data_IF_890617620640
#
_entry.id   IF_890617620640
#
_cell.length_a   1.000
_cell.length_b   1.000
_cell.length_c   1.000
_cell.angle_alpha   90.00
_cell.angle_beta   90.00
_cell.angle_gamma   90.00
#
_symmetry.space_group_name_H-M   'P 1'
#
loop_
_entity.id
_entity.type
_entity.pdbx_description
1 polymer ?
#
# COMPACT_ATOMS: atom_id res chain seq x y z
N UNK A 1 -18.34 -16.12 34.87
CA UNK A 1 -16.94 -16.33 34.30
C UNK A 1 -17.25 -14.93 33.39
N UNK A 2 -17.52 -14.00 33.85
CA UNK A 2 -18.28 -12.87 32.81
C UNK A 2 -17.38 -11.43 32.33
N UNK A 3 -16.25 -11.11 33.70
CA UNK A 3 -15.46 -10.32 34.25
C UNK A 3 -14.24 -10.35 33.12
N UNK A 4 -13.46 -11.52 33.27
CA UNK A 4 -12.28 -12.29 32.11
C UNK A 4 -12.78 -11.58 30.56
N UNK A 5 -13.92 -11.93 30.33
CA UNK A 5 -14.27 -12.31 29.02
C UNK A 5 -14.53 -10.56 28.56
N UNK A 6 -15.14 -9.75 29.63
CA UNK A 6 -15.29 -8.05 29.02
C UNK A 6 -13.26 -7.24 29.34
N UNK A 7 -12.43 -7.86 29.92
CA UNK A 7 -11.50 -7.22 30.02
C UNK A 7 -10.68 -8.01 28.45
N UNK A 8 -10.83 -9.14 28.30
CA UNK A 8 -10.15 -9.29 26.98
C UNK A 8 -11.15 -8.32 25.77
N UNK A 9 -12.44 -8.58 25.46
CA UNK A 9 -12.76 -8.07 24.86
C UNK A 9 -12.76 -6.22 24.68
N UNK A 10 -12.14 -5.47 25.85
CA UNK A 10 -11.91 -4.26 25.87
C UNK A 10 -10.43 -4.28 25.07
N UNK A 11 -8.84 -5.12 25.01
CA UNK A 11 -8.11 -5.09 24.50
C UNK A 11 -8.04 -5.37 23.55
N UNK A 12 -9.50 -6.21 22.84
CA UNK A 12 -9.42 -6.96 21.72
C UNK A 12 -9.83 -5.07 20.95
N UNK A 13 -11.07 -4.63 21.36
CA UNK A 13 -11.40 -3.48 20.66
C UNK A 13 -10.27 -2.54 20.46
N UNK A 14 -9.67 -2.06 21.36
CA UNK A 14 -8.43 -1.20 21.44
C UNK A 14 -7.78 -1.81 20.18
N UNK A 15 -7.10 -2.93 20.20
CA UNK A 15 -6.35 -3.68 19.27
C UNK A 15 -7.16 -3.24 17.24
N UNK A 16 -7.94 -3.67 17.60
CA UNK A 16 -8.91 -3.52 16.20
C UNK A 16 -9.22 -2.14 15.52
N UNK A 17 -9.13 -1.21 16.35
CA UNK A 17 -9.21 0.43 16.40
C UNK A 17 -7.38 0.56 15.67
N UNK A 18 -6.67 0.68 16.68
CA UNK A 18 -5.06 0.69 16.38
C UNK A 18 -4.74 0.47 15.21
N UNK A 19 -5.26 -1.13 15.10
CA UNK A 19 -4.80 -1.59 13.44
C UNK A 19 -5.24 -1.06 11.86
N UNK A 20 -6.92 -0.81 12.72
CA UNK A 20 -7.59 -0.13 11.64
C UNK A 20 -6.89 1.22 11.17
N UNK A 21 -6.30 2.09 12.13
CA UNK A 21 -6.33 3.30 11.59
C UNK A 21 -4.46 3.28 11.31
N UNK A 22 -4.00 2.31 11.80
CA UNK A 22 -2.63 2.16 11.01
C UNK A 22 -2.55 1.83 9.65
N UNK A 23 -3.58 0.74 9.19
CA UNK A 23 -3.42 0.29 7.95
C UNK A 23 -4.21 1.19 7.11
N UNK A 24 -5.22 2.27 7.55
CA UNK A 24 -5.66 3.23 6.54
C UNK A 24 -4.56 4.29 6.13
N UNK A 25 -3.81 4.62 7.00
CA UNK A 25 -2.23 5.31 6.93
C UNK A 25 -1.41 4.95 5.80
N UNK A 26 -1.23 4.32 6.37
CA UNK A 26 -0.37 2.70 5.22
C UNK A 26 -1.18 2.97 3.97
N UNK A 27 -1.89 2.53 3.83
CA UNK A 27 -2.59 2.37 2.45
C UNK A 27 -2.56 3.83 1.40
N UNK A 28 -3.17 5.00 2.51
CA UNK A 28 -2.90 6.46 2.24
C UNK A 28 -1.21 6.44 1.80
N UNK A 29 -0.91 6.25 2.23
CA UNK A 29 1.26 6.26 2.26
C UNK A 29 1.46 5.67 0.89
N UNK A 30 0.91 4.78 0.64
CA UNK A 30 1.30 3.73 -0.44
C UNK A 30 0.78 4.62 -1.64
N UNK A 31 -0.60 4.87 -1.65
CA UNK A 31 -1.14 5.46 -2.87
C UNK A 31 -0.44 6.68 -3.37
N UNK A 32 0.20 7.39 -2.03
CA UNK A 32 0.85 9.16 -2.14
C UNK A 32 2.35 8.18 -3.13
N UNK A 33 2.58 7.04 -2.54
CA UNK A 33 4.04 6.77 -3.42
C UNK A 33 3.85 6.35 -4.21
N UNK A 34 2.96 5.51 -4.91
CA UNK A 34 2.46 4.93 -6.16
C UNK A 34 2.16 6.33 -7.19
N UNK A 35 1.79 7.42 -6.85
CA UNK A 35 1.69 9.03 -7.64
C UNK A 35 2.94 8.93 -8.07
N UNK A 36 4.18 9.18 -6.87
CA UNK A 36 5.09 9.82 -7.05
C UNK A 36 6.13 9.22 -7.86
N UNK A 37 5.82 8.04 -8.20
CA UNK A 37 7.05 6.57 -9.13
C UNK A 37 6.34 6.98 -10.38
N UNK A 38 5.10 7.11 -10.38
CA UNK A 38 4.26 7.63 -11.90
C UNK A 38 4.78 8.96 -12.79
N UNK A 39 4.40 9.69 -11.86
CA UNK A 39 5.29 11.39 -11.91
C UNK A 39 6.32 11.17 -12.50
N UNK A 40 7.47 10.20 -11.73
CA UNK A 40 8.67 10.70 -11.94
C UNK A 40 9.08 9.47 -13.52
N UNK A 41 8.72 8.72 -13.77
CA UNK A 41 8.87 7.73 -14.66
C UNK A 41 8.03 8.41 -15.70
N UNK A 42 6.83 9.55 -15.90
CA UNK A 42 6.38 10.34 -16.68
C UNK A 42 7.78 11.28 -17.34
N UNK A 43 8.61 11.80 -16.61
CA UNK A 43 9.98 12.68 -16.86
C UNK A 43 10.99 11.83 -17.59
N UNK A 44 10.85 10.27 -17.89
CA UNK A 44 11.89 9.82 -17.99
C UNK A 44 11.80 9.36 -19.43
N UNK A 45 12.73 9.97 -20.75
CA UNK A 45 12.56 9.43 -21.60
C UNK A 45 12.81 8.23 -22.60
N UNK A 46 13.30 7.00 -21.48
CA UNK A 46 13.33 5.74 -21.66
C UNK A 46 12.39 4.39 -21.17
N UNK A 47 10.98 4.23 -21.82
CA UNK A 47 9.78 3.58 -21.17
C UNK A 47 10.18 2.09 -20.77
N UNK A 48 10.92 1.56 -19.78
CA UNK A 48 10.85 0.02 -19.45
C UNK A 48 12.11 0.06 -18.49
N UNK A 49 13.60 0.48 -19.31
CA UNK A 49 14.07 0.06 -18.09
C UNK A 49 14.74 1.28 -16.86
N UNK A 50 14.07 1.94 -17.41
CA UNK A 50 14.44 3.26 -16.25
C UNK A 50 13.40 3.27 -15.00
N UNK A 51 12.58 2.55 -15.34
CA UNK A 51 11.20 2.35 -14.23
C UNK A 51 11.60 1.14 -13.90
N UNK A 52 12.37 0.29 -14.10
CA UNK A 52 13.22 -1.15 -13.87
C UNK A 52 14.21 -0.27 -12.39
N UNK A 53 14.78 0.01 -12.74
CA UNK A 53 16.03 0.33 -12.10
C UNK A 53 15.29 1.71 -11.11
N UNK A 54 14.54 2.44 -11.22
CA UNK A 54 13.60 3.18 -10.17
C UNK A 54 13.29 2.38 -9.17
N UNK A 55 12.49 1.18 -9.56
CA UNK A 55 11.68 0.42 -8.65
C UNK A 55 12.94 -0.30 -7.86
N UNK A 56 13.97 -0.88 -7.71
CA UNK A 56 15.15 -1.38 -7.52
C UNK A 56 15.70 -0.46 -6.68
N UNK A 57 16.02 0.79 -7.42
CA UNK A 57 16.03 2.23 -6.11
C UNK A 57 15.88 2.31 -4.91
N UNK A 58 14.24 2.36 -5.28
CA UNK A 58 13.28 2.29 -4.23
C UNK A 58 13.31 1.20 -3.18
N UNK A 59 13.30 0.42 -3.85
CA UNK A 59 13.28 -1.23 -2.89
C UNK A 59 14.21 -1.34 -2.38
N UNK A 60 15.26 -0.72 -2.63
CA UNK A 60 17.04 -0.70 -1.80
C UNK A 60 16.84 0.33 -0.51
N UNK A 61 16.06 1.40 -0.47
CA UNK A 61 16.41 2.59 0.08
C UNK A 61 15.43 2.61 0.93
N UNK A 62 14.32 1.94 0.93
CA UNK A 62 13.47 1.77 1.51
C UNK A 62 13.48 0.54 2.78
N UNK A 63 13.47 -0.44 2.08
CA UNK A 63 14.30 -1.49 2.81
C UNK A 63 15.34 -1.01 4.09
N UNK A 64 16.39 -0.30 3.61
CA UNK A 64 17.40 -0.22 4.10
C UNK A 64 16.69 0.64 5.61
N UNK A 65 16.36 1.64 5.11
CA UNK A 65 15.61 2.89 6.18
C UNK A 65 14.47 2.21 7.19
N UNK A 66 13.23 1.31 6.54
CA UNK A 66 12.25 0.91 7.14
C UNK A 66 12.32 -0.75 7.77
N UNK A 67 13.03 -1.61 6.68
CA UNK A 67 13.17 -2.93 7.38
C UNK A 67 12.11 -3.99 6.32
N UNK A 68 11.55 -4.40 6.76
CA UNK A 68 10.96 -5.67 5.64
C UNK A 68 9.34 -4.96 5.91
N UNK A 69 9.07 -5.23 4.69
CA UNK A 69 8.06 -4.84 3.27
C UNK A 69 8.11 -4.38 2.27
N UNK A 70 9.38 -3.29 2.10
CA UNK A 70 9.53 -2.96 0.62
C UNK A 70 10.29 -3.57 -0.06
N UNK A 71 9.85 -4.71 -0.43
CA UNK A 71 11.00 -5.36 -1.55
C UNK A 71 10.57 -4.91 -3.03
N UNK A 72 10.93 -5.52 -4.18
CA UNK A 72 11.11 -4.73 -5.19
C UNK A 72 9.68 -5.21 -5.59
N UNK A 73 8.74 -6.55 -5.27
CA UNK A 73 7.56 -6.80 -6.00
C UNK A 73 6.30 -5.47 -4.94
N UNK A 74 6.72 -5.44 -3.64
CA UNK A 74 5.68 -4.19 -3.24
C UNK A 74 5.72 -2.89 -3.88
N UNK A 75 6.95 -2.44 -4.01
CA UNK A 75 7.05 -1.49 -4.59
C UNK A 75 6.37 -1.22 -6.50
N UNK A 76 6.19 -2.57 -6.94
CA UNK A 76 5.89 -2.71 -8.04
C UNK A 76 4.39 -2.44 -8.07
N UNK A 77 4.16 -3.34 -6.56
CA UNK A 77 2.36 -3.16 -6.21
C UNK A 77 1.96 -1.52 -6.04
N UNK A 78 2.53 -0.84 -5.53
CA UNK A 78 2.22 0.90 -4.80
C UNK A 78 1.88 1.21 -6.13
N UNK A 79 3.18 1.34 -7.22
CA UNK A 79 3.25 2.20 -8.18
C UNK A 79 1.59 1.43 -9.21
N UNK A 80 1.38 0.06 -8.87
CA UNK A 80 0.51 -0.63 -10.32
C UNK A 80 -1.35 0.18 -9.26
N UNK A 81 -0.99 -0.28 -7.73
CA UNK A 81 -1.93 0.70 -7.08
C UNK A 81 -2.38 2.34 -7.58
N UNK A 82 -1.58 3.13 -7.80
CA UNK A 82 -1.79 4.26 -8.12
C UNK A 82 -2.40 4.37 -9.46
N UNK A 83 -1.84 3.59 -10.51
CA UNK A 83 -2.23 3.33 -11.74
C UNK A 83 -3.61 3.30 -12.11
N UNK A 84 -4.09 2.03 -11.38
CA UNK A 84 -5.55 1.66 -11.17
C UNK A 84 -6.59 2.20 -10.40
N UNK A 85 -6.17 3.12 -9.47
CA UNK A 85 -7.17 4.00 -8.84
C UNK A 85 -6.08 5.07 -8.54
N UNK A 86 -6.38 5.98 -9.87
CA UNK A 86 -5.61 7.14 -9.55
C UNK A 86 -6.77 8.58 -8.91
N UNK A 87 -8.18 8.37 -9.10
CA UNK A 87 -8.76 8.97 -8.49
C UNK A 87 -8.87 9.79 -7.00
N UNK A 88 -8.58 10.12 -6.61
CA UNK A 88 -8.61 10.77 -5.05
C UNK A 88 -9.63 10.85 -4.22
N UNK A 89 -10.78 11.41 -5.04
CA UNK A 89 -11.75 11.22 -4.40
C UNK A 89 -12.71 10.24 -3.77
N UNK A 90 -12.76 9.17 -4.44
CA UNK A 90 -12.67 7.80 -4.12
C UNK A 90 -12.00 7.10 -3.46
N UNK A 91 -10.80 7.13 -3.40
CA UNK A 91 -9.72 6.62 -2.53
C UNK A 91 -9.71 7.42 -1.17
N UNK A 92 -10.62 8.46 -0.71
CA UNK A 92 -10.27 8.66 0.54
C UNK A 92 -11.17 8.22 1.53
N UNK A 93 -12.32 7.50 0.73
CA UNK A 93 -13.38 6.51 1.44
C UNK A 93 -13.00 5.33 1.73
N UNK A 94 -11.94 5.07 0.77
CA UNK A 94 -11.60 3.08 0.13
C UNK A 94 -10.23 3.37 0.97
N UNK A 95 -9.69 4.33 1.99
CA UNK A 95 -8.47 3.99 2.84
C UNK A 95 -9.45 3.63 4.17
N UNK A 96 -9.51 4.51 4.54
CA UNK A 96 -10.90 4.09 5.76
C UNK A 96 -11.28 2.24 5.91
N UNK A 97 -11.54 1.98 4.71
CA UNK A 97 -12.61 0.35 4.74
C UNK A 97 -11.54 -0.42 4.09
N UNK A 98 -10.71 -0.30 3.30
CA UNK A 98 -9.67 -1.36 2.76
C UNK A 98 -8.31 -1.46 3.22
N UNK A 99 -7.86 -2.15 4.05
CA UNK A 99 -6.54 -3.05 4.29
C UNK A 99 -5.62 -3.12 2.90
N UNK A 100 -3.88 -2.81 3.20
CA UNK A 100 -3.45 -3.03 1.73
C UNK A 100 -3.34 -4.67 1.16
N UNK A 101 -3.57 -5.54 2.39
CA UNK A 101 -4.09 -6.99 1.34
C UNK A 101 -5.24 -7.04 0.64
N UNK A 102 -6.21 -6.21 1.12
CA UNK A 102 -7.16 -6.10 -0.06
C UNK A 102 -6.81 -5.60 -1.19
N UNK A 103 -5.90 -4.10 -1.09
CA UNK A 103 -5.51 -3.94 -2.48
C UNK A 103 -4.57 -5.19 -3.30
N UNK A 104 -4.08 -5.70 -2.63
CA UNK A 104 -2.82 -6.82 -3.10
C UNK A 104 -3.66 -7.89 -3.97
N UNK A 105 -4.85 -8.50 -3.33
CA UNK A 105 -6.16 -9.06 -3.89
C UNK A 105 -6.41 -8.71 -5.47
N UNK A 106 -6.90 -7.29 -5.30
CA UNK A 106 -7.72 -6.62 -6.23
C UNK A 106 -6.51 -6.39 -7.59
N UNK A 107 -5.43 -6.01 -6.92
CA UNK A 107 -4.12 -6.36 -8.07
C UNK A 107 -3.60 -7.39 -8.43
N UNK A 108 -3.90 -8.42 -7.75
CA UNK A 108 -3.92 -10.12 -8.85
C UNK A 108 -4.65 -9.98 -9.63
N UNK A 109 -6.27 -9.92 -9.40
CA UNK A 109 -6.77 -9.67 -10.54
C UNK A 109 -6.95 -9.06 -12.06
N UNK A 110 -6.62 -7.73 -11.67
CA UNK A 110 -5.76 -7.07 -12.89
C UNK A 110 -4.38 -7.19 -14.01
N UNK A 111 -3.85 -8.20 -12.73
CA UNK A 111 -3.16 -8.74 -13.83
C UNK A 111 -3.06 -10.52 -14.08
N UNK A 112 -4.18 -11.03 -14.32
CA UNK A 112 -3.97 -12.21 -14.57
C UNK A 112 -5.64 -11.97 -15.23
N UNK A 113 -5.70 -10.65 -16.15
CA UNK A 113 -6.92 -10.67 -17.14
C UNK A 113 -6.19 -10.38 -18.30
N UNK A 114 -4.81 -9.94 -18.79
CA UNK A 114 -4.15 -9.76 -19.73
C UNK A 114 -3.13 -11.57 -20.03
#
# INVERSE_FOLDING_TARGET
>A
MNYLIEIKNIVTQARRQAYSAINSAMVEAYWNIGRRIVEEEQNGADRAEYGKQIIETISKELTKEFGKGFGPRTIWNIRQFYIYFPDKQIMKTLFSQLSWSHFQRVLKVFKAGY
#
